data_IF_726462714972
#
_entry.id   IF_726462714972
#
_cell.length_a   1.000
_cell.length_b   1.000
_cell.length_c   1.000
_cell.angle_alpha   90.00
_cell.angle_beta   90.00
_cell.angle_gamma   90.00
#
_symmetry.space_group_name_H-M   'P 1'
#
loop_
_entity.id
_entity.type
_entity.pdbx_description
1 polymer ?
#
# COMPACT_ATOMS: atom_id res chain seq x y z
N UNK A 1 -3.73 11.53 18.96
CA UNK A 1 -4.36 10.21 19.05
C UNK A 1 -5.76 10.26 19.94
N UNK A 2 -5.96 9.32 19.25
CA UNK A 2 -7.64 9.30 19.78
C UNK A 2 -7.49 8.07 20.48
N UNK A 3 -6.68 7.12 20.49
CA UNK A 3 -6.86 5.79 21.17
C UNK A 3 -6.07 6.13 22.77
N UNK A 4 -5.31 7.26 22.59
CA UNK A 4 -4.87 7.78 24.32
C UNK A 4 -6.30 8.09 25.18
N UNK A 5 -7.60 8.41 24.69
CA UNK A 5 -8.72 8.61 25.48
C UNK A 5 -9.18 8.06 26.05
N UNK A 6 -9.47 6.60 25.29
CA UNK A 6 -10.32 5.24 26.12
C UNK A 6 -9.13 3.86 27.27
N UNK A 7 -7.69 4.25 27.29
CA UNK A 7 -6.77 3.37 28.09
C UNK A 7 -6.76 3.82 29.31
N UNK A 8 -7.70 3.48 30.58
CA UNK A 8 -7.00 4.00 31.64
C UNK A 8 -5.87 3.30 31.95
N UNK A 9 -4.48 3.17 31.74
CA UNK A 9 -3.77 2.32 31.90
C UNK A 9 -2.71 2.86 33.39
N UNK A 10 -3.53 2.83 34.18
CA UNK A 10 -2.59 3.17 35.58
C UNK A 10 -1.41 2.41 36.25
N UNK A 11 -2.12 1.07 36.17
CA UNK A 11 -0.76 0.15 36.48
C UNK A 11 -0.77 0.56 38.02
N UNK A 12 -1.76 0.63 38.34
CA UNK A 12 -1.66 0.81 39.95
C UNK A 12 -1.83 -0.25 41.10
N UNK A 13 -1.86 -1.45 40.51
CA UNK A 13 -1.95 -2.65 41.13
C UNK A 13 -0.45 -3.70 40.82
N UNK A 14 0.00 -4.16 41.72
CA UNK A 14 1.18 -5.20 41.04
C UNK A 14 2.40 -4.71 42.01
N UNK A 15 3.35 -5.65 41.50
CA UNK A 15 4.96 -5.12 42.59
C UNK A 15 5.91 -4.55 41.05
N UNK A 16 6.52 -3.51 41.58
CA UNK A 16 7.23 -2.95 40.16
C UNK A 16 8.64 -4.23 39.87
N UNK A 17 8.91 -3.96 38.60
CA UNK A 17 10.25 -4.48 38.13
C UNK A 17 11.61 -4.00 38.47
N UNK A 18 12.32 -4.22 38.44
CA UNK A 18 14.20 -3.54 38.46
C UNK A 18 13.37 -2.36 37.79
N UNK A 19 12.82 -2.02 36.87
CA UNK A 19 12.91 -0.97 36.45
C UNK A 19 11.92 0.06 36.81
N UNK A 20 11.50 0.25 37.89
CA UNK A 20 10.05 0.89 38.56
C UNK A 20 8.56 0.48 37.66
N UNK A 21 8.36 -0.31 36.81
CA UNK A 21 7.59 -0.79 35.75
C UNK A 21 6.48 -1.61 35.94
N UNK A 22 4.95 -1.38 36.50
CA UNK A 22 4.19 -2.02 36.50
C UNK A 22 3.51 -2.91 35.83
N UNK A 23 3.24 -4.65 35.64
CA UNK A 23 2.81 -4.87 34.64
C UNK A 23 0.73 -4.93 34.83
N UNK A 24 0.26 -4.54 34.29
CA UNK A 24 -0.99 -3.84 33.47
C UNK A 24 -1.74 -5.37 33.83
N UNK A 25 -2.90 -5.28 34.86
CA UNK A 25 -4.02 -6.67 35.40
C UNK A 25 -5.42 -6.07 34.72
N UNK A 26 -5.80 -7.47 34.86
CA UNK A 26 -7.23 -7.55 34.76
C UNK A 26 -7.72 -6.75 33.53
N UNK A 27 -8.88 -5.78 33.63
CA UNK A 27 -9.44 -4.83 32.97
C UNK A 27 -8.34 -4.25 32.15
N UNK A 28 -7.26 -3.72 32.76
CA UNK A 28 -6.33 -2.75 31.93
C UNK A 28 -5.48 -3.36 30.62
N UNK A 29 -5.22 -4.77 31.19
CA UNK A 29 -4.50 -5.70 29.31
C UNK A 29 -5.50 -5.99 29.12
N UNK A 30 -6.66 -6.91 29.33
CA UNK A 30 -7.63 -7.14 28.46
C UNK A 30 -7.99 -6.05 27.52
N UNK A 31 -8.23 -4.86 28.18
CA UNK A 31 -8.69 -3.90 27.27
C UNK A 31 -7.52 -3.32 26.41
N UNK A 32 -6.36 -3.25 26.67
CA UNK A 32 -4.90 -3.06 25.70
C UNK A 32 -4.83 -3.89 24.72
N UNK A 33 -5.20 -5.51 24.83
CA UNK A 33 -5.41 -6.64 23.82
C UNK A 33 -6.11 -6.02 23.25
N UNK A 34 -7.67 -6.46 23.36
CA UNK A 34 -8.54 -5.94 22.38
C UNK A 34 -8.66 -4.62 21.77
N UNK A 35 -7.88 -3.64 22.29
CA UNK A 35 -7.84 -2.27 21.62
C UNK A 35 -6.41 -2.75 20.64
N UNK A 36 -5.68 -3.47 20.74
CA UNK A 36 -4.44 -3.77 19.30
C UNK A 36 -4.85 -4.35 18.49
N UNK A 37 -5.66 -5.24 18.84
CA UNK A 37 -6.64 -5.39 17.77
C UNK A 37 -8.27 -4.83 17.21
N UNK A 38 -8.63 -4.55 17.72
CA UNK A 38 -9.85 -4.08 17.57
C UNK A 38 -10.28 -2.52 18.20
N UNK A 39 -11.50 -1.90 17.44
CA UNK A 39 -11.95 -0.36 18.11
C UNK A 39 -13.48 -0.76 18.46
N UNK A 40 -14.13 -2.26 19.02
CA UNK A 40 -15.12 -2.87 19.25
C UNK A 40 -14.95 -3.46 20.68
N UNK A 41 -16.44 -3.48 20.98
CA UNK A 41 -15.75 -4.34 23.01
C UNK A 41 -15.69 -5.73 23.06
N UNK A 42 -14.90 -6.14 23.44
CA UNK A 42 -14.57 -7.27 23.73
C UNK A 42 -15.68 -8.03 23.47
N UNK A 43 -14.51 -9.82 23.06
CA UNK A 43 -15.54 -10.57 23.06
C UNK A 43 -15.77 -11.77 24.38
N UNK A 44 -17.20 -12.57 24.55
CA UNK A 44 -17.18 -12.91 25.42
C UNK A 44 -16.08 -13.92 26.38
N UNK A 45 -15.39 -14.29 25.80
CA UNK A 45 -14.70 -15.10 26.24
C UNK A 45 -13.34 -14.06 26.92
N UNK A 46 -12.71 -13.13 26.28
CA UNK A 46 -12.14 -12.12 26.89
C UNK A 46 -12.70 -11.33 27.81
N UNK A 47 -13.99 -11.18 28.07
CA UNK A 47 -15.08 -10.55 29.48
C UNK A 47 -14.62 -11.51 30.67
N UNK A 48 -15.45 -12.88 30.06
CA UNK A 48 -15.22 -13.42 31.16
C UNK A 48 -13.36 -14.05 31.97
N UNK A 49 -12.48 -14.09 30.52
CA UNK A 49 -10.75 -14.03 31.43
C UNK A 49 -10.66 -12.78 32.08
N UNK A 50 -11.00 -11.30 31.74
CA UNK A 50 -10.77 -10.52 32.58
C UNK A 50 -11.57 -10.54 34.03
N UNK A 51 -12.85 -11.05 33.84
CA UNK A 51 -13.58 -11.09 35.22
C UNK A 51 -13.16 -12.37 36.37
N UNK A 52 -12.75 -13.63 35.48
CA UNK A 52 -11.93 -15.04 36.39
C UNK A 52 -10.64 -14.24 37.12
N UNK A 53 -10.49 -13.09 36.94
CA UNK A 53 -8.60 -12.44 36.96
C UNK A 53 -7.59 -13.89 36.29
N UNK A 54 -8.30 -13.45 35.10
CA UNK A 54 -7.16 -14.53 34.12
C UNK A 54 -6.60 -13.80 33.05
N UNK A 55 -6.28 -12.44 33.35
CA UNK A 55 -5.35 -11.27 32.62
C UNK A 55 -4.31 -11.17 33.39
N UNK A 56 -3.19 -11.65 33.85
CA UNK A 56 -2.38 -11.15 34.65
C UNK A 56 -1.23 -11.87 35.07
N UNK A 57 -1.03 -12.41 33.51
CA UNK A 57 0.43 -12.76 33.51
C UNK A 57 0.67 -12.54 31.79
N UNK A 58 2.03 -13.21 31.65
CA UNK A 58 2.11 -13.05 30.09
C UNK A 58 1.95 -14.28 29.45
N UNK A 59 1.87 -15.52 30.17
CA UNK A 59 1.08 -16.87 29.41
C UNK A 59 -0.38 -16.48 29.39
N UNK A 60 -1.06 -15.72 30.14
CA UNK A 60 -2.71 -15.11 29.69
C UNK A 60 -2.64 -14.68 28.50
N UNK A 61 -1.85 -13.40 28.64
CA UNK A 61 -1.74 -12.21 27.48
C UNK A 61 -1.71 -13.20 25.65
N UNK A 62 -0.49 -14.19 25.87
CA UNK A 62 -0.24 -14.88 25.27
C UNK A 62 -1.56 -15.89 24.44
N UNK A 63 -2.05 -16.59 25.53
CA UNK A 63 -3.67 -17.31 25.05
C UNK A 63 -4.24 -16.37 24.65
N UNK A 64 -4.52 -15.43 25.34
CA UNK A 64 -5.55 -14.85 24.95
C UNK A 64 -5.45 -14.13 23.10
N UNK A 65 -4.34 -13.59 22.95
CA UNK A 65 -3.72 -13.34 21.92
C UNK A 65 -3.48 -13.99 20.38
N UNK A 66 -3.12 -15.39 21.30
CA UNK A 66 -3.21 -16.27 20.54
C UNK A 66 -4.45 -17.13 19.33
N UNK A 67 -5.38 -17.49 20.42
CA UNK A 67 -7.08 -17.20 20.28
C UNK A 67 -7.38 -16.32 19.54
N UNK A 68 -7.24 -14.77 20.10
CA UNK A 68 -8.03 -14.23 19.01
C UNK A 68 -7.57 -14.17 17.27
N UNK A 69 -6.01 -13.87 17.27
CA UNK A 69 -5.54 -14.26 16.11
C UNK A 69 -5.94 -15.26 15.28
N UNK A 70 -6.52 -17.00 15.95
CA UNK A 70 -6.66 -17.85 15.71
C UNK A 70 -8.12 -18.02 14.79
N UNK A 71 -8.63 -17.08 15.84
CA UNK A 71 -10.87 -17.18 15.18
C UNK A 71 -10.63 -16.33 14.29
N UNK A 72 -11.40 -16.79 12.70
CA UNK A 72 -11.88 -16.10 12.29
C UNK A 72 -13.03 -15.25 11.96
N UNK A 73 -13.99 -15.34 13.26
CA UNK A 73 -15.22 -14.62 13.22
C UNK A 73 -14.89 -13.79 14.27
N UNK A 74 -13.44 -13.25 15.03
CA UNK A 74 -13.32 -12.26 15.82
C UNK A 74 -12.66 -10.95 14.04
N UNK A 75 -13.34 -10.17 14.15
CA UNK A 75 -13.21 -9.06 13.54
C UNK A 75 -11.70 -8.42 14.09
N UNK A 76 -10.66 -8.15 13.26
CA UNK A 76 -9.62 -7.63 13.81
C UNK A 76 -9.33 -6.82 12.86
N UNK A 77 -10.03 -5.49 12.52
CA UNK A 77 -9.57 -3.98 12.09
C UNK A 77 -8.13 -3.35 11.74
N UNK A 78 -7.42 -3.77 13.12
CA UNK A 78 -6.47 -3.13 13.59
C UNK A 78 -5.16 -3.64 12.88
N UNK A 79 -5.24 -4.52 12.32
CA UNK A 79 -4.48 -5.66 11.35
C UNK A 79 -4.19 -5.06 10.36
N UNK A 80 -5.94 -4.77 9.43
CA UNK A 80 -5.88 -3.99 7.79
C UNK A 80 -5.67 -2.91 8.06
N UNK A 81 -5.83 -1.94 9.30
CA UNK A 81 -5.52 -0.15 9.50
C UNK A 81 -4.16 -0.36 9.19
N UNK A 82 -2.80 -1.16 10.18
CA UNK A 82 -1.40 -0.98 9.96
C UNK A 82 -0.96 -1.60 8.56
N UNK A 83 -1.70 -1.87 7.65
CA UNK A 83 -1.37 -2.49 6.12
C UNK A 83 -1.62 -0.87 5.30
N UNK A 84 -2.95 0.02 5.84
CA UNK A 84 -2.98 0.84 5.07
C UNK A 84 -2.39 1.86 5.48
N UNK A 85 -1.82 2.10 6.71
CA UNK A 85 -0.85 3.24 7.25
C UNK A 85 0.16 2.50 6.70
N UNK A 86 0.68 1.78 6.80
CA UNK A 86 2.77 1.67 6.19
C UNK A 86 2.44 1.42 4.99
N UNK A 87 1.81 1.12 3.95
CA UNK A 87 1.59 1.40 2.13
C UNK A 87 0.92 2.64 1.74
N UNK A 88 0.22 3.02 2.60
CA UNK A 88 -0.69 4.47 2.21
C UNK A 88 -1.61 4.02 1.04
N UNK A 89 -1.85 2.87 0.37
CA UNK A 89 -2.74 2.67 -0.91
C UNK A 89 -4.19 2.83 -0.37
N UNK A 90 -4.50 3.28 0.65
CA UNK A 90 -5.90 4.10 0.53
C UNK A 90 -6.16 5.29 0.58
N UNK A 91 -4.87 5.96 0.37
CA UNK A 91 -4.68 7.37 0.36
C UNK A 91 -5.57 7.82 -1.35
N UNK A 92 -5.04 7.09 -2.09
CA UNK A 92 -5.23 7.06 -3.90
C UNK A 92 -6.69 7.93 -4.03
N UNK A 93 -7.79 7.62 -3.97
CA UNK A 93 -9.09 8.07 -3.59
C UNK A 93 -9.41 9.65 -2.62
N UNK A 94 -8.59 9.66 -1.84
CA UNK A 94 -8.38 11.19 -1.88
C UNK A 94 -7.23 12.61 -2.62
N UNK A 95 -6.76 11.69 -3.55
CA UNK A 95 -5.84 12.19 -4.61
C UNK A 95 -6.66 13.24 -5.32
N UNK A 96 -7.07 14.41 -5.61
CA UNK A 96 -7.96 15.22 -6.33
C UNK A 96 -7.16 14.98 -7.84
N UNK A 97 -7.62 14.57 -8.63
CA UNK A 97 -6.78 14.88 -9.91
C UNK A 97 -7.25 15.94 -10.91
N UNK A 98 -6.84 17.03 -11.49
CA UNK A 98 -6.80 17.61 -12.40
C UNK A 98 -7.32 16.89 -13.72
N UNK A 99 -8.84 17.40 -14.53
CA UNK A 99 -9.41 16.69 -15.07
C UNK A 99 -8.71 16.63 -16.61
N UNK A 100 -7.77 17.30 -17.15
CA UNK A 100 -7.21 17.51 -17.92
C UNK A 100 -5.64 16.58 -17.94
N UNK A 101 -4.91 16.80 -16.66
CA UNK A 101 -3.79 16.25 -16.69
C UNK A 101 -4.82 14.62 -16.55
N UNK A 102 -5.78 14.08 -16.07
CA UNK A 102 -6.25 13.04 -15.87
C UNK A 102 -6.57 12.40 -17.38
N UNK A 103 -6.84 12.94 -18.41
CA UNK A 103 -7.58 13.00 -19.34
C UNK A 103 -6.54 12.26 -20.47
N UNK A 104 -4.71 12.69 -20.34
CA UNK A 104 -3.55 12.45 -20.88
C UNK A 104 -3.13 11.18 -20.45
N UNK A 105 -3.82 10.74 -19.79
CA UNK A 105 -2.86 9.21 -18.72
C UNK A 105 -3.92 8.05 -19.59
N UNK A 106 -4.63 8.40 -20.28
CA UNK A 106 -5.68 7.55 -21.32
C UNK A 106 -6.84 6.70 -19.69
N UNK A 107 -6.89 7.19 -18.73
CA UNK A 107 -8.42 6.52 -17.64
C UNK A 107 -9.34 7.68 -18.18
N UNK A 108 -10.63 7.44 -17.77
CA UNK A 108 -11.99 8.32 -17.85
C UNK A 108 -12.06 9.22 -16.92
N UNK A 109 -11.92 10.87 -17.55
CA UNK A 109 -11.93 11.92 -16.32
C UNK A 109 -13.40 12.34 -15.74
N UNK A 110 -14.05 11.44 -16.69
CA UNK A 110 -15.75 11.83 -16.41
C UNK A 110 -16.42 11.57 -15.17
N UNK A 111 -16.99 12.52 -14.88
CA UNK A 111 -17.71 12.95 -13.66
C UNK A 111 -16.52 11.93 -12.23
N UNK A 112 -17.33 11.10 -11.90
CA UNK A 112 -16.75 11.05 -10.31
C UNK A 112 -15.75 9.52 -10.74
N UNK A 113 -16.01 9.11 -11.89
CA UNK A 113 -15.33 7.72 -12.17
C UNK A 113 -13.83 7.30 -12.10
N UNK A 114 -12.89 8.17 -11.80
CA UNK A 114 -11.60 8.05 -11.29
C UNK A 114 -11.78 8.00 -9.62
N UNK A 115 -12.44 8.79 -9.38
CA UNK A 115 -12.50 9.18 -7.82
C UNK A 115 -12.94 7.17 -7.40
N UNK A 116 -13.68 6.98 -7.85
CA UNK A 116 -14.82 5.76 -7.58
C UNK A 116 -13.78 4.75 -8.10
N UNK A 117 -13.03 4.22 -8.87
CA UNK A 117 -12.15 3.21 -9.42
C UNK A 117 -10.96 2.83 -8.13
N UNK A 118 -10.59 4.51 -7.44
CA UNK A 118 -9.58 4.34 -6.19
C UNK A 118 -10.15 4.09 -5.14
N UNK A 119 -11.28 4.03 -4.80
CA UNK A 119 -11.42 3.56 -3.65
C UNK A 119 -12.23 2.23 -3.79
N UNK A 120 -12.58 1.59 -5.00
CA UNK A 120 -13.00 0.19 -5.17
C UNK A 120 -11.49 -0.69 -5.35
N UNK A 121 -10.41 -0.11 -5.29
CA UNK A 121 -9.04 -0.37 -5.74
C UNK A 121 -8.36 -0.28 -4.50
N UNK A 122 -8.91 -0.03 -3.52
CA UNK A 122 -8.34 0.21 -1.79
C UNK A 122 -9.23 -1.18 -1.20
N UNK A 123 -10.67 -1.64 -1.92
CA UNK A 123 -11.22 -2.74 -1.35
C UNK A 123 -10.41 -3.62 -1.63
N UNK A 124 -10.26 -3.44 -2.96
CA UNK A 124 -9.54 -4.58 -3.60
C UNK A 124 -8.33 -5.15 -3.28
N UNK A 125 -7.67 -3.83 -2.78
CA UNK A 125 -6.26 -4.42 -2.40
C UNK A 125 -6.17 -5.01 -0.95
N UNK A 126 -7.13 -4.41 0.09
CA UNK A 126 -7.38 -4.89 1.38
C UNK A 126 -7.55 -6.28 1.10
N UNK A 127 -8.75 -6.57 0.26
CA UNK A 127 -9.02 -8.08 0.31
C UNK A 127 -7.29 -8.89 -0.11
N UNK A 128 -6.94 -8.43 -1.07
CA UNK A 128 -5.76 -9.23 -1.43
C UNK A 128 -4.66 -9.31 0.03
N UNK A 129 -4.94 -8.35 0.30
CA UNK A 129 -4.08 -8.47 2.06
C UNK A 129 -4.58 -9.33 2.98
N UNK A 130 -5.72 -9.50 3.02
CA UNK A 130 -6.76 -10.65 3.54
C UNK A 130 -6.53 -11.98 3.09
N UNK A 131 -5.97 -12.31 2.21
CA UNK A 131 -5.82 -13.27 1.38
C UNK A 131 -4.43 -13.92 1.88
N UNK A 132 -3.35 -12.78 1.89
CA UNK A 132 -1.95 -13.05 2.17
C UNK A 132 -1.66 -13.61 3.80
N UNK A 133 -2.97 -12.36 4.18
CA UNK A 133 -2.75 -12.67 5.46
C UNK A 133 -3.37 -14.05 5.79
N UNK A 134 -4.42 -14.66 5.57
CA UNK A 134 -4.90 -15.98 5.85
C UNK A 134 -3.97 -16.97 5.43
N UNK A 135 -2.43 -16.73 4.27
CA UNK A 135 -1.41 -18.19 4.24
C UNK A 135 -0.72 -17.92 5.31
N UNK A 136 -0.50 -16.54 5.82
CA UNK A 136 0.53 -16.34 7.17
C UNK A 136 1.79 -16.52 6.68
N UNK A 137 2.18 -16.18 5.48
CA UNK A 137 3.38 -17.24 5.64
C UNK A 137 4.72 -16.01 4.34
N UNK A 138 6.02 -15.64 4.60
CA UNK A 138 6.67 -14.75 3.80
C UNK A 138 6.07 -13.55 3.63
N UNK A 139 4.91 -12.86 4.55
CA UNK A 139 3.75 -11.94 4.56
C UNK A 139 4.53 -10.44 3.68
N UNK A 140 5.27 -9.84 4.18
CA UNK A 140 6.18 -9.02 3.72
C UNK A 140 6.73 -9.09 2.30
N UNK A 141 7.28 -10.14 2.23
CA UNK A 141 8.21 -10.71 0.54
C UNK A 141 6.64 -10.93 -0.15
N UNK A 142 5.45 -11.69 0.10
CA UNK A 142 4.50 -11.79 -0.67
C UNK A 142 3.58 -10.42 -1.19
N UNK A 143 3.72 -9.46 0.16
CA UNK A 143 2.90 -8.05 -0.22
C UNK A 143 3.80 -7.25 -1.31
N UNK A 144 4.99 -7.58 -1.60
CA UNK A 144 5.93 -6.86 -2.16
C UNK A 144 6.28 -7.39 -3.22
N UNK A 145 5.97 -8.80 -3.57
CA UNK A 145 6.85 -9.38 -4.72
C UNK A 145 5.06 -10.65 -5.39
N UNK A 146 4.07 -10.50 -4.79
CA UNK A 146 3.01 -11.12 -5.49
C UNK A 146 2.16 -10.85 -6.71
N UNK A 147 2.33 -11.80 -7.81
CA UNK A 147 1.91 -10.91 -8.99
C UNK A 147 -0.13 -11.54 -9.01
N UNK A 148 -0.63 -11.95 -7.93
CA UNK A 148 -1.91 -11.55 -7.87
C UNK A 148 -2.54 -10.75 -7.22
N UNK A 149 -4.09 -10.13 -8.03
CA UNK A 149 -4.61 -8.98 -7.85
C UNK A 149 -6.11 -9.43 -7.35
N UNK A 150 -6.72 -8.78 -6.98
CA UNK A 150 -8.00 -8.85 -6.05
C UNK A 150 -8.58 -7.25 -7.59
N UNK A 151 -9.08 -8.19 -8.62
CA UNK A 151 -9.86 -6.70 -9.59
C UNK A 151 -11.48 -6.42 -9.62
N UNK A 152 -11.67 -5.18 -10.40
CA UNK A 152 -13.09 -5.23 -11.20
C UNK A 152 -12.77 -5.06 -11.87
N UNK A 153 -14.03 -4.91 -12.99
CA UNK A 153 -14.16 -4.68 -14.35
C UNK A 153 -12.94 -3.07 -14.60
N UNK A 154 -13.09 -2.78 -13.81
CA UNK A 154 -12.64 -1.06 -14.47
C UNK A 154 -10.85 -1.03 -14.11
N UNK A 155 -10.57 -1.94 -13.01
CA UNK A 155 -9.29 -2.20 -12.74
C UNK A 155 -8.61 -2.70 -14.36
N UNK A 156 -9.24 -3.40 -14.94
CA UNK A 156 -8.31 -3.82 -16.50
C UNK A 156 -7.69 -2.98 -17.03
N UNK A 157 -8.30 -1.14 -16.93
CA UNK A 157 -7.92 0.08 -17.47
C UNK A 157 -6.70 0.50 -16.99
N UNK A 158 -6.94 0.29 -15.33
CA UNK A 158 -5.25 0.97 -14.80
C UNK A 158 -4.26 -0.11 -14.45
N UNK A 159 -4.95 -1.32 -14.80
CA UNK A 159 -3.69 -2.57 -14.54
C UNK A 159 -2.99 -2.30 -15.89
N UNK A 160 -3.87 -2.02 -16.95
CA UNK A 160 -2.79 -1.99 -18.49
C UNK A 160 -2.26 -1.18 -18.81
N UNK A 161 -1.76 -1.26 -19.73
CA UNK A 161 -1.03 -0.53 -20.38
C UNK A 161 -0.86 0.64 -21.47
N UNK A 162 -0.81 2.05 -21.28
CA UNK A 162 -0.68 3.44 -21.79
C UNK A 162 -0.07 2.95 -23.37
N UNK A 163 -1.35 3.14 -24.37
CA UNK A 163 -0.69 3.16 -25.90
C UNK A 163 0.00 4.57 -26.33
N UNK A 164 1.30 4.34 -27.21
CA UNK A 164 1.74 5.48 -28.02
C UNK A 164 0.96 6.00 -28.60
N UNK A 165 1.64 7.25 -29.11
CA UNK A 165 0.28 8.29 -30.34
C UNK A 165 0.12 7.20 -31.48
N UNK A 166 0.78 6.82 -31.80
CA UNK A 166 0.81 5.84 -32.95
C UNK A 166 0.01 4.32 -32.93
N UNK A 167 0.02 3.90 -32.19
CA UNK A 167 -0.50 2.65 -31.22
C UNK A 167 -1.97 3.32 -31.49
N UNK A 168 -2.44 4.33 -30.33
CA UNK A 168 -3.99 4.67 -30.37
C UNK A 168 -4.14 5.10 -31.73
N UNK A 169 -3.56 5.66 -32.94
CA UNK A 169 -4.18 5.89 -33.96
C UNK A 169 -4.66 4.45 -34.82
N UNK A 170 -3.29 3.56 -34.72
CA UNK A 170 -3.88 2.15 -35.31
C UNK A 170 -5.44 1.40 -34.84
N UNK A 171 -4.97 1.87 -33.11
CA UNK A 171 -6.22 1.00 -32.59
C UNK A 171 -7.85 1.67 -33.11
N UNK A 172 -7.93 2.97 -33.06
CA UNK A 172 -9.01 3.54 -33.93
C UNK A 172 -9.27 3.08 -34.96
N UNK A 173 -8.08 3.12 -36.13
CA UNK A 173 -8.39 2.88 -37.35
C UNK A 173 -8.78 0.96 -37.76
N UNK A 174 -8.40 0.61 -36.97
CA UNK A 174 -9.23 -1.20 -36.75
C UNK A 174 -10.30 -1.09 -36.41
N UNK A 175 -10.82 -0.21 -35.08
CA UNK A 175 -12.01 -0.01 -34.58
C UNK A 175 -13.25 0.49 -35.48
N UNK A 176 -12.49 1.41 -36.54
CA UNK A 176 -13.76 1.78 -37.12
C UNK A 176 -14.07 1.20 -38.64
N UNK A 177 -12.93 0.34 -38.88
CA UNK A 177 -12.73 -0.55 -39.83
C UNK A 177 -13.65 -1.83 -39.16
N UNK A 178 -13.39 -2.26 -38.63
CA UNK A 178 -14.56 -3.83 -38.09
C UNK A 178 -15.87 -2.87 -37.80
N UNK A 179 -16.08 -1.83 -37.54
CA UNK A 179 -17.38 -1.75 -37.54
C UNK A 179 -18.13 -1.10 -38.37
N UNK A 180 -16.96 -0.98 -39.56
CA UNK A 180 -17.75 -1.23 -41.26
C UNK A 180 -17.84 -2.60 -41.40
N UNK A 181 -17.16 -3.27 -40.97
CA UNK A 181 -17.28 -4.32 -41.78
C UNK A 181 -18.54 -5.51 -40.92
N UNK A 182 -18.69 -4.90 -39.64
CA UNK A 182 -20.32 -5.46 -39.16
C UNK A 182 -21.30 -4.78 -39.33
N UNK A 183 -21.50 -3.45 -39.70
CA UNK A 183 -22.55 -3.19 -40.41
C UNK A 183 -22.85 -3.29 -41.96
N UNK A 184 -21.68 -3.57 -42.55
CA UNK A 184 -21.63 -4.38 -44.29
C UNK A 184 -22.79 -5.58 -43.97
N UNK A 185 -22.04 -6.55 -43.10
CA UNK A 185 -22.72 -7.89 -42.32
C UNK A 185 -23.97 -7.97 -41.97
N UNK A 186 -24.33 -6.25 -41.32
CA UNK A 186 -26.04 -6.80 -41.15
C UNK A 186 -27.16 -6.04 -41.40
N UNK A 187 -26.99 -5.66 -42.96
CA UNK A 187 -27.67 -5.23 -43.90
C UNK A 187 -28.07 -3.61 -43.63
N UNK A 188 -28.11 -3.46 -42.20
CA UNK A 188 -28.77 -2.15 -41.75
C UNK A 188 -27.45 -0.74 -42.57
N UNK A 189 -27.73 0.02 -43.03
CA UNK A 189 -27.00 1.25 -43.42
C UNK A 189 -26.64 1.98 -42.29
N UNK A 190 -25.56 2.20 -41.85
CA UNK A 190 -24.94 3.00 -40.30
C UNK A 190 -26.34 4.02 -39.79
N UNK A 191 -26.99 3.65 -39.47
CA UNK A 191 -27.99 4.80 -38.67
C UNK A 191 -27.41 5.03 -38.08
N UNK A 192 -27.70 6.81 -37.53
CA UNK A 192 -26.40 7.92 -36.94
C UNK A 192 -26.24 7.50 -34.90
N UNK A 193 -27.52 6.60 -34.58
CA UNK A 193 -27.11 5.90 -33.40
C UNK A 193 -25.71 5.25 -33.13
N UNK A 194 -25.29 4.65 -34.61
CA UNK A 194 -24.00 3.90 -33.40
C UNK A 194 -22.47 4.58 -33.04
N UNK A 195 -22.85 6.28 -33.39
CA UNK A 195 -22.15 7.22 -33.31
C UNK A 195 -21.53 7.02 -31.48
N UNK A 196 -22.90 6.62 -31.06
CA UNK A 196 -23.37 6.98 -29.34
C UNK A 196 -22.11 5.93 -29.34
N UNK A 197 -22.28 4.30 -29.25
CA UNK A 197 -21.74 3.72 -28.77
C UNK A 197 -19.84 3.21 -28.81
N UNK A 198 -19.60 4.48 -30.73
CA UNK A 198 -17.85 4.26 -30.83
C UNK A 198 -17.37 5.17 -29.30
N UNK A 199 -17.74 6.10 -29.12
CA UNK A 199 -17.36 6.91 -28.41
C UNK A 199 -16.95 6.45 -26.91
N UNK A 200 -17.31 4.83 -26.59
CA UNK A 200 -17.23 4.54 -25.31
C UNK A 200 -16.00 3.39 -25.44
N UNK A 201 -15.53 3.45 -26.55
CA UNK A 201 -13.93 2.41 -26.63
C UNK A 201 -12.78 3.10 -26.41
N UNK A 202 -12.40 2.84 -24.95
CA UNK A 202 -10.75 3.35 -24.71
C UNK A 202 -9.78 2.68 -25.60
N UNK A 203 -9.16 3.77 -26.64
CA UNK A 203 -8.21 3.25 -27.50
C UNK A 203 -6.81 4.27 -27.14
N UNK A 204 -6.79 4.40 -26.00
CA UNK A 204 -5.60 5.39 -25.50
C UNK A 204 -5.23 4.50 -24.44
N UNK A 205 -5.28 3.13 -23.95
CA UNK A 205 -4.88 2.01 -23.17
C UNK A 205 -5.46 0.70 -23.88
N UNK A 206 -4.54 -0.11 -23.45
CA UNK A 206 -4.65 -1.44 -24.22
C UNK A 206 -4.81 -2.31 -22.69
N UNK A 207 -5.64 -2.70 -21.86
CA UNK A 207 -6.83 -2.97 -21.15
C UNK A 207 -5.93 -4.50 -20.68
N UNK A 208 -5.91 -4.65 -19.34
CA UNK A 208 -5.15 -6.11 -18.53
C UNK A 208 -5.79 -6.88 -18.84
N UNK A 209 -5.18 -8.12 -19.16
CA UNK A 209 -5.91 -9.19 -19.48
C UNK A 209 -6.09 -10.01 -18.11
N UNK A 210 -7.10 -9.52 -17.16
CA UNK A 210 -7.19 -9.97 -15.73
C UNK A 210 -8.74 -11.15 -15.93
N UNK A 211 -8.32 -12.16 -15.78
CA UNK A 211 -9.13 -12.96 -15.33
C UNK A 211 -8.76 -14.39 -14.35
N UNK A 212 -9.94 -14.63 -13.76
CA UNK A 212 -9.60 -15.71 -12.32
C UNK A 212 -11.32 -16.07 -11.74
N UNK A 213 -11.23 -16.72 -10.37
CA UNK A 213 -12.24 -17.25 -10.20
C UNK A 213 -13.08 -16.04 -8.76
N UNK A 214 -14.22 -15.88 -9.21
CA UNK A 214 -14.84 -14.68 -8.41
C UNK A 214 -14.36 -14.85 -7.30
N UNK A 215 -14.37 -13.75 -6.22
CA UNK A 215 -14.34 -13.01 -5.17
C UNK A 215 -14.87 -12.23 -4.67
N UNK A 216 -15.33 -12.25 -3.24
CA UNK A 216 -16.09 -11.61 -2.42
C UNK A 216 -14.98 -10.32 -1.47
N UNK A 217 -14.80 -9.25 -1.87
CA UNK A 217 -14.24 -8.01 -1.05
C UNK A 217 -15.26 -7.21 -0.33
N UNK A 218 -14.89 -6.89 1.24
CA UNK A 218 -15.72 -6.05 1.39
C UNK A 218 -15.16 -4.12 1.35
N UNK A 219 -16.65 -4.03 0.39
CA UNK A 219 -16.78 -2.56 0.27
C UNK A 219 -16.99 -1.95 1.14
N UNK A 220 -15.72 -0.85 1.81
CA UNK A 220 -16.53 0.30 3.06
C UNK A 220 -16.60 2.03 2.63
N UNK A 221 -18.41 1.81 1.51
CA UNK A 221 -18.24 3.19 1.93
C UNK A 221 -19.77 3.43 1.45
N UNK A 222 -20.55 4.07 2.31
CA UNK A 222 -21.24 4.44 1.84
C UNK A 222 -21.39 6.11 0.90
N UNK A 223 -20.92 5.61 -0.20
CA UNK A 223 -21.12 7.47 -1.19
C UNK A 223 -22.17 8.02 -1.81
N UNK A 224 -22.53 9.09 -1.66
CA UNK A 224 -23.59 9.27 -2.41
C UNK A 224 -23.73 9.39 -3.57
N UNK A 225 -25.02 8.52 -3.48
CA UNK A 225 -25.58 8.67 -5.08
C UNK A 225 -25.98 7.03 -5.11
N UNK A 226 -26.81 6.72 -6.24
CA UNK A 226 -26.50 4.91 -6.59
C UNK A 226 -25.84 4.45 -6.82
N UNK A 227 -24.35 4.50 -6.23
CA UNK A 227 -23.30 3.39 -6.56
C UNK A 227 -23.73 1.88 -6.20
N UNK A 228 -23.55 0.91 -6.98
CA UNK A 228 -23.78 -0.49 -6.41
C UNK A 228 -22.65 -0.70 -5.08
N UNK A 229 -23.17 -1.19 -4.25
CA UNK A 229 -22.15 -2.11 -3.31
C UNK A 229 -21.52 -3.49 -3.61
N UNK A 230 -20.99 -3.67 -5.39
CA UNK A 230 -21.30 -4.52 -5.88
C UNK A 230 -20.05 -5.51 -5.03
N UNK A 231 -20.38 -6.19 -4.09
CA UNK A 231 -18.81 -7.38 -3.50
C UNK A 231 -18.01 -7.77 -4.35
N UNK A 232 -18.94 -8.31 -5.79
CA UNK A 232 -18.18 -8.86 -6.74
C UNK A 232 -16.76 -8.36 -7.31
N UNK A 233 -15.44 -8.80 -7.37
CA UNK A 233 -13.99 -9.28 -7.85
C UNK A 233 -13.69 -10.45 -8.67
N UNK A 234 -12.51 -10.12 -9.37
CA UNK A 234 -11.85 -11.48 -9.41
C UNK A 234 -10.77 -11.82 -8.94
N UNK A 235 -10.26 -12.70 -8.33
CA UNK A 235 -8.63 -12.96 -8.19
C UNK A 235 -8.33 -13.26 -9.26
N UNK A 236 -7.30 -12.39 -10.35
CA UNK A 236 -6.65 -12.59 -11.30
C UNK A 236 -4.95 -12.94 -11.52
N UNK A 237 -3.96 -12.87 -11.86
CA UNK A 237 -2.96 -12.47 -12.03
C UNK A 237 -2.62 -11.30 -13.14
N UNK A 238 -1.36 -10.32 -12.87
CA UNK A 238 -1.29 -9.14 -13.67
C UNK A 238 -0.40 -9.58 -14.69
N UNK A 239 -0.29 -8.76 -15.46
CA UNK A 239 0.56 -8.88 -16.80
C UNK A 239 2.48 -9.16 -16.32
N UNK A 240 2.48 -10.17 -16.60
CA UNK A 240 4.24 -10.56 -16.43
C UNK A 240 5.17 -9.28 -17.10
N UNK A 241 6.25 -9.15 -16.33
CA UNK A 241 6.92 -7.79 -16.50
C UNK A 241 6.70 -6.51 -16.15
N UNK A 242 4.95 -6.14 -15.99
CA UNK A 242 4.57 -4.98 -16.20
C UNK A 242 4.60 -4.36 -14.50
N UNK A 243 4.07 -5.57 -13.81
CA UNK A 243 3.74 -5.07 -12.61
C UNK A 243 4.35 -6.13 -11.49
N UNK A 244 4.25 -6.27 -10.28
CA UNK A 244 4.86 -6.92 -9.07
C UNK A 244 4.75 -5.86 -7.82
N UNK A 245 3.94 -6.78 -6.97
CA UNK A 245 3.54 -6.44 -5.75
C UNK A 245 2.66 -5.12 -5.26
N UNK A 246 2.34 -4.80 -4.27
CA UNK A 246 1.62 -3.60 -3.84
C UNK A 246 2.10 -2.41 -5.00
N UNK A 247 3.29 -2.13 -4.42
CA UNK A 247 4.37 -1.12 -5.02
C UNK A 247 3.82 -0.64 -6.40
N UNK A 248 3.46 -1.92 -7.18
CA UNK A 248 2.90 -1.50 -8.21
C UNK A 248 1.28 -0.57 -9.00
N UNK A 249 0.59 -1.58 -7.28
CA UNK A 249 -0.89 -1.31 -7.70
C UNK A 249 -1.43 0.34 -8.41
N UNK A 250 -2.38 0.21 -8.75
CA UNK A 250 -2.41 1.55 -8.93
C UNK A 250 -2.80 2.52 -7.82
N UNK A 251 -3.66 1.47 -6.82
CA UNK A 251 -4.14 2.59 -5.48
C UNK A 251 -2.29 2.98 -4.76
N UNK A 252 -1.64 2.26 -5.21
CA UNK A 252 -0.30 2.55 -4.27
C UNK A 252 0.53 3.97 -4.82
N UNK A 253 0.20 3.76 -6.32
CA UNK A 253 0.88 4.57 -7.15
C UNK A 253 -0.14 5.88 -7.58
N UNK A 254 -1.10 6.14 -6.94
CA UNK A 254 -2.01 7.25 -7.13
C UNK A 254 -1.58 8.00 -5.37
N UNK A 255 -1.57 6.90 -4.44
CA UNK A 255 -1.47 8.13 -3.37
C UNK A 255 -0.30 8.88 -3.31
N UNK A 256 1.14 8.19 -4.06
CA UNK A 256 2.17 8.69 -4.46
C UNK A 256 2.39 9.55 -5.66
N UNK A 257 1.64 10.11 -6.12
CA UNK A 257 1.21 11.24 -6.96
C UNK A 257 0.49 12.35 -6.19
N UNK A 258 0.85 13.52 -7.06
CA UNK A 258 0.00 15.13 -7.03
C UNK A 258 -1.18 14.93 -8.28
N UNK A 259 -1.77 16.51 -8.11
CA UNK A 259 -3.39 16.30 -8.79
C UNK A 259 -2.90 16.09 -10.49
N UNK A 260 -1.17 16.43 -11.21
CA UNK A 260 -1.00 16.77 -12.50
C UNK A 260 -0.28 15.71 -13.13
N UNK A 261 0.99 15.27 -11.93
CA UNK A 261 1.91 14.65 -12.52
C UNK A 261 2.16 13.17 -11.02
N UNK A 262 3.23 12.12 -11.99
CA UNK A 262 3.63 11.48 -11.09
C UNK A 262 4.70 11.69 -10.00
N UNK A 263 5.30 11.07 -8.70
CA UNK A 263 6.25 11.75 -8.00
C UNK A 263 6.98 10.91 -7.99
N UNK A 264 7.80 10.73 -8.63
CA UNK A 264 9.69 10.01 -7.67
C UNK A 264 9.98 10.17 -6.53
N UNK A 265 9.77 11.70 -6.31
CA UNK A 265 10.87 11.84 -4.95
C UNK A 265 10.23 11.15 -4.09
N UNK A 266 8.46 11.38 -3.63
CA UNK A 266 7.60 10.88 -2.98
C UNK A 266 7.52 9.34 -2.54
N UNK A 267 7.58 8.97 -4.03
CA UNK A 267 7.71 7.32 -3.83
C UNK A 267 9.50 6.64 -3.37
N UNK A 268 10.40 7.76 -3.67
CA UNK A 268 11.59 7.06 -3.50
C UNK A 268 11.61 7.52 -1.87
N UNK A 269 11.12 8.48 -1.48
CA UNK A 269 10.99 8.29 0.20
C UNK A 269 10.34 7.70 1.09
N UNK A 270 8.90 6.86 0.42
CA UNK A 270 8.40 6.09 0.83
C UNK A 270 9.51 4.82 1.00
N UNK A 271 9.95 4.21 0.13
CA UNK A 271 11.11 3.76 0.04
C UNK A 271 12.31 3.15 1.52
N UNK A 272 12.60 4.50 1.26
CA UNK A 272 13.89 5.14 2.20
C UNK A 272 13.46 4.99 3.50
N UNK A 273 12.36 5.31 3.92
CA UNK A 273 11.73 5.39 5.55
C UNK A 273 11.11 4.04 5.53
N UNK A 274 10.18 3.37 4.79
CA UNK A 274 9.39 2.16 4.99
C UNK A 274 10.48 1.06 4.80
N UNK A 275 11.11 1.16 3.92
CA UNK A 275 11.76 -0.87 3.72
C UNK A 275 12.95 -0.83 3.82
N UNK A 276 13.69 0.81 4.09
CA UNK A 276 15.80 0.68 3.97
C UNK A 276 15.61 1.22 5.42
N UNK A 277 14.75 1.50 6.07
CA UNK A 277 14.87 2.32 7.35
C UNK A 277 15.62 3.77 7.62
N UNK A 278 15.66 4.28 6.66
CA UNK A 278 16.68 5.83 6.80
C UNK A 278 15.75 6.73 7.01
N UNK A 279 16.14 7.61 7.52
CA UNK A 279 15.17 9.15 7.46
C UNK A 279 15.99 10.37 6.62
N UNK A 280 14.69 10.81 5.76
CA UNK A 280 14.52 12.26 5.16
C UNK A 280 14.36 13.13 6.24
N UNK A 281 15.38 14.51 5.77
CA UNK A 281 15.26 15.66 6.67
C UNK A 281 13.91 16.24 6.39
N UNK A 282 12.88 17.02 7.02
CA UNK A 282 11.69 17.62 6.74
C UNK A 282 12.93 18.91 6.11
N UNK A 283 11.77 19.90 5.12
CA UNK A 283 12.48 20.45 4.12
C UNK A 283 12.51 21.64 4.60
N UNK A 284 13.41 22.78 4.81
CA UNK A 284 13.60 23.93 5.64
C UNK A 284 12.67 24.48 5.11
N UNK A 285 11.57 25.51 5.76
CA UNK A 285 10.97 26.65 5.41
C UNK A 285 10.49 27.56 4.25
N UNK A 286 12.20 28.05 4.10
CA UNK A 286 13.17 28.42 3.34
C UNK A 286 12.89 28.28 1.83
N UNK A 287 12.55 26.64 1.97
CA UNK A 287 12.55 25.89 0.56
C UNK A 287 11.68 26.18 -0.05
N UNK A 288 11.52 26.65 -1.68
CA UNK A 288 10.77 26.16 -2.44
C UNK A 288 10.56 25.30 -3.64
N UNK A 289 9.79 23.99 -2.59
CA UNK A 289 10.15 22.50 -3.36
C UNK A 289 9.19 21.96 -4.37
N UNK A 290 9.43 23.21 -5.59
CA UNK A 290 8.63 23.17 -5.97
C UNK A 290 9.50 22.46 -7.61
N UNK A 291 9.16 21.76 -8.51
CA UNK A 291 9.37 20.99 -9.74
C UNK A 291 8.92 22.38 -10.88
N UNK A 292 10.27 23.08 -12.11
CA UNK A 292 9.64 23.92 -12.93
C UNK A 292 8.00 23.28 -13.76
N UNK A 293 7.45 24.11 -14.02
CA UNK A 293 5.93 23.87 -15.17
C UNK A 293 6.32 24.05 -16.37
N UNK A 294 6.92 22.53 -16.75
CA UNK A 294 7.50 22.57 -18.16
C UNK A 294 6.99 21.43 -18.62
N UNK A 295 5.35 21.33 -19.10
CA UNK A 295 4.67 20.13 -19.47
C UNK A 295 5.25 19.83 -20.67
N UNK A 296 5.72 20.10 -21.39
CA UNK A 296 6.83 19.45 -22.58
C UNK A 296 8.15 18.85 -22.02
N UNK A 297 8.34 18.83 -21.05
CA UNK A 297 9.93 18.16 -20.59
C UNK A 297 9.33 16.98 -19.67
N UNK A 298 9.89 15.65 -19.74
CA UNK A 298 9.45 14.74 -18.82
C UNK A 298 10.02 14.91 -17.66
N UNK A 299 9.38 14.17 -16.29
CA UNK A 299 9.73 14.07 -15.21
C UNK A 299 11.52 14.40 -14.76
N UNK A 300 12.06 13.42 -15.58
CA UNK A 300 13.40 13.79 -15.38
C UNK A 300 13.77 14.66 -15.82
N UNK A 301 13.54 15.22 -16.73
CA UNK A 301 13.97 16.70 -17.32
C UNK A 301 13.66 18.15 -16.55
N UNK A 302 12.24 17.18 -15.79
CA UNK A 302 12.03 18.55 -14.57
C UNK A 302 13.25 18.72 -13.39
N UNK A 303 13.06 17.48 -12.96
CA UNK A 303 13.94 16.84 -11.82
C UNK A 303 15.10 17.73 -12.33
N UNK A 304 16.08 18.39 -12.60
CA UNK A 304 17.15 18.50 -13.14
C UNK A 304 17.46 19.91 -12.04
N UNK A 305 16.63 20.29 -11.99
CA UNK A 305 16.61 21.40 -10.71
C UNK A 305 16.69 20.84 -9.36
N UNK A 306 16.52 19.64 -8.36
CA UNK A 306 16.97 18.38 -7.70
C UNK A 306 18.57 18.22 -7.50
N UNK A 307 19.46 18.36 -8.64
CA UNK A 307 20.74 18.11 -8.29
C UNK A 307 21.30 19.06 -8.26
N UNK A 308 21.08 20.30 -8.14
CA UNK A 308 21.83 21.52 -7.74
C UNK A 308 22.34 21.46 -5.97
N UNK A 309 23.58 21.15 -5.54
CA UNK A 309 24.39 21.11 -4.13
C UNK A 309 23.12 21.04 -3.00
N UNK A 310 22.51 22.32 -3.01
CA UNK A 310 21.65 22.14 -2.38
C UNK A 310 20.53 21.34 -1.81
N UNK A 311 20.06 21.03 -2.96
CA UNK A 311 18.90 19.82 -3.46
C UNK A 311 19.29 19.09 -3.36
N UNK A 312 20.25 18.52 -3.33
CA UNK A 312 20.56 16.87 -3.56
C UNK A 312 21.31 16.36 -2.27
N UNK A 313 21.34 17.28 -1.15
CA UNK A 313 21.95 16.87 0.05
C UNK A 313 20.68 15.71 0.91
N UNK A 314 19.80 16.03 -0.17
CA UNK A 314 18.27 15.16 0.61
C UNK A 314 17.87 14.32 -0.42
N UNK A 315 18.19 14.91 -1.89
CA UNK A 315 17.45 14.43 -2.78
C UNK A 315 18.37 12.89 -3.80
N UNK A 316 19.80 13.31 -3.19
CA UNK A 316 20.32 11.83 -3.45
C UNK A 316 19.68 10.83 -2.96
N UNK A 317 18.93 10.13 -1.89
CA UNK A 317 18.80 9.46 -1.12
C UNK A 317 17.26 9.01 -1.19
N UNK A 318 17.10 10.40 -2.06
CA UNK A 318 15.34 9.47 -2.59
C UNK A 318 15.46 9.15 -4.17
N UNK A 319 15.80 10.28 -5.22
CA UNK A 319 15.33 10.14 -6.27
C UNK A 319 15.77 8.75 -6.65
N UNK A 320 16.99 8.36 -6.79
CA UNK A 320 17.41 6.86 -7.40
C UNK A 320 16.58 5.94 -7.10
N UNK A 321 15.88 5.96 -5.50
CA UNK A 321 14.91 4.96 -5.35
C UNK A 321 13.20 4.92 -5.83
N UNK A 322 13.23 6.51 -6.05
CA UNK A 322 11.80 6.90 -6.92
C UNK A 322 11.88 6.60 -8.41
N UNK A 323 12.97 6.98 -9.15
CA UNK A 323 12.82 7.38 -10.58
C UNK A 323 12.44 5.62 -11.27
N UNK A 324 13.05 4.76 -10.43
CA UNK A 324 12.31 3.40 -11.25
C UNK A 324 10.96 3.01 -11.59
N UNK A 325 10.30 3.65 -10.92
CA UNK A 325 8.97 3.98 -10.64
C UNK A 325 8.21 4.76 -11.89
N UNK A 326 8.94 5.63 -12.71
CA UNK A 326 8.53 6.34 -13.65
C UNK A 326 7.84 5.41 -14.92
N UNK A 327 8.32 3.97 -15.01
CA UNK A 327 7.61 3.11 -15.84
C UNK A 327 5.88 3.49 -15.55
N UNK A 328 5.21 3.92 -14.57
CA UNK A 328 3.86 4.11 -14.26
C UNK A 328 3.73 5.40 -14.52
N UNK A 329 2.81 6.24 -15.03
CA UNK A 329 1.86 7.59 -15.22
C UNK A 329 1.23 8.11 -14.02
N UNK A 330 0.82 8.99 -13.81
CA UNK A 330 0.40 9.48 -12.46
C UNK A 330 -1.10 9.26 -12.00
N UNK A 331 -1.39 8.06 -13.35
CA UNK A 331 -2.95 7.47 -12.85
C UNK A 331 -2.27 5.72 -12.45
N UNK A 332 -0.94 5.44 -12.40
CA UNK A 332 -0.91 4.30 -12.32
C UNK A 332 -0.80 3.24 -13.61
N UNK A 333 -1.14 3.62 -14.59
CA UNK A 333 -0.75 2.86 -15.71
C UNK A 333 0.76 2.68 -16.25
N UNK A 334 0.87 1.10 -16.68
CA UNK A 334 2.61 0.88 -17.10
C UNK A 334 2.76 2.01 -18.69
N UNK A 335 3.29 2.14 -18.82
CA UNK A 335 4.20 3.33 -19.57
C UNK A 335 5.49 2.65 -20.55
N UNK A 336 6.21 2.61 -21.52
CA UNK A 336 7.12 2.95 -22.15
C UNK A 336 8.04 3.86 -22.66
N UNK A 337 6.63 5.07 -22.82
CA UNK A 337 7.17 6.69 -23.27
C UNK A 337 6.22 7.44 -22.12
N UNK A 338 7.38 8.34 -22.27
CA UNK A 338 7.01 9.68 -21.45
C UNK A 338 6.77 10.70 -22.38
N UNK A 339 5.59 11.30 -23.01
CA UNK A 339 5.24 12.23 -23.79
C UNK A 339 6.38 12.01 -25.37
N UNK A 340 5.95 10.71 -26.10
CA UNK A 340 6.62 10.19 -26.91
C UNK A 340 7.88 9.71 -26.99
N UNK A 341 8.83 9.88 -25.81
CA UNK A 341 10.03 9.45 -25.64
C UNK A 341 10.42 8.48 -24.67
N UNK A 342 11.20 7.46 -24.88
CA UNK A 342 11.25 6.23 -24.07
C UNK A 342 11.36 6.73 -22.91
N UNK A 343 10.50 5.90 -21.98
CA UNK A 343 10.97 6.28 -20.13
C UNK A 343 12.32 5.68 -19.49
N UNK A 344 13.40 6.36 -19.35
CA UNK A 344 14.26 5.80 -18.43
C UNK A 344 13.80 5.31 -16.90
N UNK A 345 13.86 3.39 -16.56
CA UNK A 345 13.32 3.65 -15.42
C UNK A 345 14.61 2.79 -14.89
N UNK A 346 15.80 3.29 -14.82
CA UNK A 346 17.07 3.20 -13.91
C UNK A 346 16.95 4.27 -13.01
N UNK A 347 17.36 3.08 -11.52
CA UNK A 347 17.87 3.80 -10.41
C UNK A 347 18.96 3.00 -9.41
N UNK A 348 18.78 2.97 -8.25
CA UNK A 348 19.85 2.47 -7.48
C UNK A 348 19.22 2.76 -6.30
N UNK A 349 19.61 1.42 -5.54
CA UNK A 349 19.53 1.06 -4.03
C UNK A 349 21.01 1.61 -3.36
N UNK A 350 20.67 2.91 -2.43
CA UNK A 350 21.89 3.60 -2.07
C UNK A 350 21.70 3.36 -0.46
N UNK A 351 22.73 3.74 0.19
CA UNK A 351 22.59 3.69 1.71
C UNK A 351 21.52 2.94 2.18
N UNK A 352 21.09 1.95 2.19
CA UNK A 352 20.24 1.18 2.88
C UNK A 352 20.80 0.29 4.34
N UNK A 353 21.57 0.46 4.70
CA UNK A 353 22.78 -0.35 6.11
C UNK A 353 22.78 -0.94 5.35
N UNK A 354 22.93 -2.10 4.26
CA UNK A 354 23.40 -3.38 4.05
C UNK A 354 24.35 -3.08 3.07
N UNK A 355 25.40 -3.59 2.81
CA UNK A 355 26.26 -2.98 1.13
C UNK A 355 25.77 -4.14 0.25
N UNK A 356 25.50 -4.95 0.69
CA UNK A 356 25.33 -6.56 -0.36
C UNK A 356 23.78 -6.35 -0.91
N UNK A 357 23.17 -5.47 -0.13
CA UNK A 357 21.63 -4.51 -1.33
C UNK A 357 22.14 -3.72 -2.10
N UNK A 358 23.00 -2.60 -1.65
CA UNK A 358 23.38 -1.14 -2.48
C UNK A 358 23.62 -1.49 -4.07
N UNK A 359 23.08 -0.66 -5.13
CA UNK A 359 23.57 -0.96 -6.53
C UNK A 359 22.67 -0.72 -7.39
N UNK A 360 22.88 -0.57 -9.10
CA UNK A 360 22.20 -0.29 -9.71
C UNK A 360 20.58 -1.31 -9.97
N UNK A 361 19.69 -0.90 -10.32
CA UNK A 361 18.80 -1.60 -10.49
C UNK A 361 18.29 -1.13 -12.01
N UNK A 362 17.54 -2.05 -13.05
CA UNK A 362 17.29 -1.46 -14.34
C UNK A 362 15.94 -0.96 -14.15
N UNK A 363 15.21 -1.51 -13.24
CA UNK A 363 13.64 -0.87 -13.36
C UNK A 363 12.73 -1.03 -11.57
N UNK A 364 12.08 -0.47 -11.31
CA UNK A 364 11.20 -0.85 -9.96
C UNK A 364 10.93 -2.40 -9.39
N UNK A 365 10.39 -3.31 -10.20
CA UNK A 365 10.21 -4.73 -10.27
C UNK A 365 11.51 -4.95 -9.88
N UNK A 366 12.96 -4.91 -10.33
CA UNK A 366 14.24 -5.36 -10.05
C UNK A 366 14.53 -5.13 -8.40
N UNK A 367 14.14 -3.50 -8.29
CA UNK A 367 14.62 -3.23 -7.02
C UNK A 367 13.42 -3.76 -6.15
N UNK A 368 12.07 -4.01 -6.14
CA UNK A 368 11.38 -4.84 -5.83
C UNK A 368 11.66 -6.05 -5.48
N UNK A 369 11.95 -6.88 -5.78
CA UNK A 369 13.02 -7.97 -5.91
C UNK A 369 14.18 -8.45 -5.00
N UNK A 370 15.01 -7.36 -5.65
CA UNK A 370 16.05 -7.02 -4.32
C UNK A 370 16.14 -6.53 -3.21
N UNK A 371 14.94 -5.93 -2.68
CA UNK A 371 14.63 -5.25 -1.40
C UNK A 371 13.82 -6.78 -0.83
N UNK A 372 12.21 -7.03 -1.14
CA UNK A 372 11.91 -8.23 -0.65
C UNK A 372 12.78 -9.57 -0.32
N UNK A 373 13.96 -9.50 -0.68
CA UNK A 373 15.05 -10.85 -0.22
C UNK A 373 15.53 -10.15 0.88
N UNK A 374 15.69 -8.92 0.90
CA UNK A 374 16.55 -8.41 2.15
C UNK A 374 16.21 -8.86 3.72
N UNK A 375 17.19 -9.03 4.55
CA UNK A 375 16.97 -9.36 6.04
C UNK A 375 16.61 -7.68 6.63
N UNK A 376 17.73 -6.76 5.93
CA UNK A 376 17.19 -5.32 6.19
C UNK A 376 15.96 -5.09 6.53
N UNK A 377 15.34 -5.20 4.96
CA UNK A 377 13.86 -5.20 4.96
C UNK A 377 12.82 -5.47 5.82
N UNK A 378 12.63 -6.93 5.99
CA UNK A 378 12.40 -7.04 7.06
C UNK A 378 12.42 -6.75 8.84
N UNK A 379 13.31 -6.24 8.95
CA UNK A 379 14.14 -5.57 10.42
C UNK A 379 13.20 -4.57 10.49
N UNK A 380 13.11 -3.44 9.17
CA UNK A 380 12.29 -2.35 9.04
C UNK A 380 10.91 -2.96 9.13
N UNK A 381 10.43 -3.64 8.61
CA UNK A 381 9.36 -3.71 8.50
C UNK A 381 8.67 -3.74 10.41
N UNK A 382 9.21 -5.07 10.71
CA UNK A 382 9.25 -4.96 12.56
C UNK A 382 8.88 -3.94 13.09
N UNK A 383 10.01 -3.36 12.93
CA UNK A 383 9.97 -1.80 13.72
C UNK A 383 8.97 -0.77 13.34
N UNK A 384 8.77 -0.63 11.87
CA UNK A 384 7.25 -0.07 11.69
C UNK A 384 5.93 -0.74 12.51
N UNK A 385 6.19 -2.73 12.43
CA UNK A 385 4.85 -2.71 13.00
C UNK A 385 4.99 -2.54 14.73
N UNK A 386 5.91 -2.58 15.52
CA UNK A 386 6.52 -2.09 16.35
C UNK A 386 5.97 -1.00 16.60
N UNK A 387 5.91 0.13 15.95
CA UNK A 387 5.52 1.53 16.12
C UNK A 387 3.90 1.94 16.25
N UNK A 388 3.49 1.08 15.25
CA UNK A 388 2.07 0.78 15.24
C UNK A 388 1.25 0.31 16.28
N UNK A 389 1.91 -0.87 16.88
CA UNK A 389 0.98 -1.37 18.30
C UNK A 389 1.61 -0.72 19.53
N UNK A 390 2.71 -0.26 19.47
CA UNK A 390 2.89 0.17 20.73
C UNK A 390 2.46 1.69 20.88
N UNK A 391 2.11 2.34 19.54
CA UNK A 391 1.43 3.65 19.53
C UNK A 391 2.46 4.89 20.03
N UNK A 392 4.36 4.38 19.70
CA UNK A 392 5.56 5.02 20.04
C UNK A 392 6.46 5.25 19.08
N UNK A 393 7.14 5.74 18.63
CA UNK A 393 8.96 5.48 18.38
C UNK A 393 9.64 4.33 19.05
N UNK A 394 10.14 3.20 18.73
CA UNK A 394 11.16 3.19 19.75
C UNK A 394 12.39 3.35 19.91
N UNK A 395 13.04 3.19 21.43
CA UNK A 395 14.06 3.73 21.74
C UNK A 395 15.39 2.38 21.74
N UNK A 396 16.46 2.74 22.21
CA UNK A 396 17.34 2.24 22.41
C UNK A 396 16.87 0.82 23.35
N UNK A 397 16.67 0.97 24.27
CA UNK A 397 15.72 0.00 25.18
C UNK A 397 14.92 -1.03 24.89
N UNK A 398 14.47 -0.86 23.62
CA UNK A 398 13.36 -1.40 22.47
C UNK A 398 14.14 -2.22 21.58
N UNK A 399 15.53 -2.73 21.66
CA UNK A 399 16.46 -3.41 21.05
C UNK A 399 16.07 -5.18 21.35
N UNK A 400 16.18 -5.02 22.58
CA UNK A 400 15.93 -6.57 22.53
C UNK A 400 14.49 -7.07 22.33
N UNK A 401 13.38 -6.30 22.64
CA UNK A 401 12.08 -6.81 22.10
C UNK A 401 12.20 -6.55 20.71
N UNK A 402 12.49 -5.65 19.87
CA UNK A 402 12.89 -5.58 18.30
C UNK A 402 13.42 -6.90 17.94
N UNK A 403 14.87 -7.64 18.50
CA UNK A 403 15.19 -8.64 18.04
C UNK A 403 14.40 -9.71 18.35
N UNK A 404 13.40 -10.23 19.32
CA UNK A 404 12.56 -11.02 19.53
C UNK A 404 11.42 -11.16 18.68
N UNK A 405 11.08 -9.93 17.95
CA UNK A 405 9.83 -9.34 17.12
C UNK A 405 10.38 -10.51 15.82
N UNK A 406 11.90 -9.99 15.34
CA UNK A 406 11.77 -10.28 13.94
C UNK A 406 12.36 -11.87 14.32
N UNK A 407 13.28 -12.19 14.75
CA UNK A 407 13.14 -13.81 15.23
C UNK A 407 12.05 -14.30 15.15
N UNK A 408 10.69 -14.21 15.74
CA UNK A 408 9.87 -14.62 15.78
C UNK A 408 8.95 -14.65 14.89
N UNK A 409 8.98 -13.46 13.86
CA UNK A 409 8.65 -13.41 12.46
C UNK A 409 9.49 -15.12 11.30
N UNK A 410 10.80 -14.41 11.49
CA UNK A 410 11.83 -15.05 10.63
C UNK A 410 12.03 -16.60 10.90
N UNK A 411 11.52 -17.23 12.56
CA UNK A 411 11.42 -18.43 12.75
C UNK A 411 10.43 -19.30 12.35
N UNK A 412 8.79 -18.36 12.39
CA UNK A 412 8.14 -18.57 12.01
C UNK A 412 7.80 -18.50 10.51
N UNK A 413 8.53 -18.35 9.63
CA UNK A 413 8.25 -18.56 7.90
C UNK A 413 7.65 -17.31 7.44
N UNK A 414 7.96 -15.94 8.28
CA UNK A 414 7.33 -14.76 8.36
C UNK A 414 6.24 -14.09 8.58
N UNK A 415 5.88 -15.18 9.40
CA UNK A 415 4.12 -15.06 9.57
C UNK A 415 4.06 -13.85 10.61
N UNK A 416 3.25 -12.76 10.16
CA UNK A 416 2.55 -11.73 11.02
C UNK A 416 1.96 -12.16 12.02
N UNK A 417 0.94 -13.64 12.63
CA UNK A 417 0.05 -13.57 13.85
C UNK A 417 1.47 -13.83 14.59
N UNK A 418 3.20 -14.85 14.21
CA UNK A 418 3.89 -14.72 14.99
C UNK A 418 4.36 -13.07 15.72
N UNK A 419 4.89 -12.53 14.50
CA UNK A 419 4.92 -11.16 14.83
C UNK A 419 3.80 -10.66 15.94
N UNK A 420 2.77 -10.25 15.90
CA UNK A 420 1.50 -9.85 16.29
C UNK A 420 2.28 -10.88 18.47
N UNK A 421 2.13 -11.64 17.96
CA UNK A 421 2.07 -12.48 19.53
C UNK A 421 3.03 -12.10 20.05
N UNK A 422 4.81 -12.28 19.55
CA UNK A 422 5.65 -11.44 20.11
C UNK A 422 5.47 -10.07 20.79
N UNK A 423 4.92 -9.46 19.64
CA UNK A 423 4.69 -8.00 20.05
C UNK A 423 3.95 -7.60 21.14
N UNK A 424 2.64 -7.86 21.38
CA UNK A 424 1.58 -7.99 22.45
C UNK A 424 1.85 -9.01 23.71
N UNK A 425 2.99 -9.56 23.35
CA UNK A 425 3.03 -10.25 25.00
C UNK A 425 5.05 -9.81 25.40
N UNK A 426 4.87 -8.61 24.81
CA UNK A 426 6.49 -7.74 25.15
C UNK A 426 6.27 -7.42 26.16
N UNK A 427 7.58 -6.65 26.83
CA UNK A 427 7.39 -5.73 28.04
C UNK A 427 7.33 -4.47 27.92
N UNK A 428 7.30 -3.97 26.51
CA UNK A 428 6.84 -2.98 26.25
C UNK A 428 5.56 -2.87 26.12
N UNK A 429 4.60 -3.68 25.95
CA UNK A 429 3.59 -3.98 25.66
C UNK A 429 2.54 -3.66 27.07
N UNK A 430 3.26 -5.00 28.00
CA UNK A 430 2.79 -5.38 29.17
C UNK A 430 2.67 -4.95 30.32
N UNK A 431 4.01 -3.57 30.09
CA UNK A 431 4.29 -3.17 31.39
C UNK A 431 4.18 -1.25 31.26
N UNK A 432 3.24 -0.71 32.61
CA UNK A 432 4.04 0.82 32.36
C UNK A 432 4.76 1.45 33.94
N UNK A 433 4.93 2.70 33.66
CA UNK A 433 5.59 3.09 34.75
C UNK A 433 4.59 3.92 35.49
N UNK A 434 4.59 3.49 36.94
CA UNK A 434 3.60 4.07 37.77
C UNK A 434 3.59 5.58 37.96
N UNK A 435 2.84 6.54 37.21
CA UNK A 435 2.55 7.68 37.13
C UNK A 435 2.66 8.49 38.98
#
# INVERSE_FOLDING_TARGET
ERDALFRPELAGTGQPDQDGRVMLQDWELGLAVNHALRYIKPDEELRTAIVEGRMRTRADVKREVERMLADDSIRKPRVLRFFRDYFDYDLGGYICKDARALAQTGVSNRGQSHYRAMFDSTASTDRLIEQILKEDRDVLKQLLTTDRVVATEADKIYFGKRRSRAEEVAARKAAEELARKEAEKSGKKPDKPAKRNQDKVNHSVTPAELSGPEIYARVSRRSFGTGSMEPERILATVPAGERLGILTHPSWLVSHSDAMDNHAIRRGRWIRERLLGGGIPDVPITVDAMLPDEPQNTLRERMRVTREEYCWTCHKKMDPLGLPFEMYNHAGLFRELELEKPVDTTGEIIDSGDPALDGKVANAIEMIEKIAASERAEQVFVRHAFRFWMGRNETLNDAPVLQEAYRAYKDNGGSMNALLVSLLTSDAFLYRTRN
#
